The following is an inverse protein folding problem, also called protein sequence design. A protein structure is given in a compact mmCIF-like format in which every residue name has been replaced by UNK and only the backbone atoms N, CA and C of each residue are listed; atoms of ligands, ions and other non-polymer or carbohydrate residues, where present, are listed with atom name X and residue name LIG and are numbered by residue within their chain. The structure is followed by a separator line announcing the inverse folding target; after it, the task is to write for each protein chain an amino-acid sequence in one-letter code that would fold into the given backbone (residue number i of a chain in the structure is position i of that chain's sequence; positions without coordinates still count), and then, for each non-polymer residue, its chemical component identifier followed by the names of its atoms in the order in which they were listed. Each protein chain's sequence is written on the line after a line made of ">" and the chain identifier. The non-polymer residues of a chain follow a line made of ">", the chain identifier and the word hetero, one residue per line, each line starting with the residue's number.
data_IF_227905891067
#
_entry.id   IF_227905891067
#
_cell.length_a   1.000
_cell.length_b   1.000
_cell.length_c   1.000
_cell.angle_alpha   90.00
_cell.angle_beta   90.00
_cell.angle_gamma   90.00
#
_symmetry.space_group_name_H-M   'P 1'
#
loop_
_entity.id
_entity.type
_entity.pdbx_description
1 polymer ?
#
# COMPACT_ATOMS: atom_id res chain seq x y z
N UNK A 1 30.65 5.60 3.84
CA UNK A 1 29.11 4.47 3.08
C UNK A 1 28.94 3.37 4.28
N UNK A 2 29.68 2.80 5.75
CA UNK A 2 29.40 2.33 5.96
C UNK A 2 27.86 2.20 6.97
N UNK A 3 27.91 3.88 6.98
CA UNK A 3 26.67 4.57 7.83
C UNK A 3 25.88 4.26 6.94
N UNK A 4 26.01 4.54 5.99
CA UNK A 4 24.69 4.77 5.09
C UNK A 4 24.22 3.50 4.67
N UNK A 5 24.88 2.21 4.56
CA UNK A 5 24.48 0.72 4.41
C UNK A 5 23.91 0.27 5.62
N UNK A 6 24.04 0.96 6.89
CA UNK A 6 23.28 0.59 7.83
C UNK A 6 22.04 0.87 8.07
N UNK A 7 21.89 2.34 7.48
CA UNK A 7 20.82 2.73 7.77
C UNK A 7 19.71 2.18 6.71
N UNK A 8 20.45 1.84 5.58
CA UNK A 8 19.83 1.70 4.40
C UNK A 8 19.06 -0.05 4.49
N UNK A 9 20.28 -1.22 5.52
CA UNK A 9 19.77 -2.04 5.89
C UNK A 9 18.58 -1.90 6.80
N UNK A 10 18.65 -1.30 7.78
CA UNK A 10 17.07 -1.30 8.97
C UNK A 10 16.11 -0.73 8.00
N UNK A 11 15.92 0.21 7.13
CA UNK A 11 14.81 0.31 6.03
C UNK A 11 14.71 -0.35 5.32
N UNK A 12 15.57 -1.45 4.75
CA UNK A 12 15.16 -2.75 3.93
C UNK A 12 14.41 -3.71 4.99
N UNK A 13 14.93 -3.58 6.18
CA UNK A 13 13.89 -4.52 6.97
C UNK A 13 12.74 -4.21 7.46
N UNK A 14 12.42 -3.16 7.80
CA UNK A 14 11.04 -2.55 7.85
C UNK A 14 10.23 -3.25 6.51
N UNK A 15 10.40 -2.47 5.23
CA UNK A 15 10.02 -2.80 4.15
C UNK A 15 9.96 -4.09 3.83
N UNK A 16 10.57 -5.18 3.58
CA UNK A 16 10.36 -6.40 3.51
C UNK A 16 9.45 -6.46 4.82
N UNK A 17 9.33 -6.20 5.79
CA UNK A 17 8.07 -6.96 7.03
C UNK A 17 6.86 -6.11 5.95
N UNK A 18 6.56 -4.88 5.74
CA UNK A 18 5.50 -4.55 4.86
C UNK A 18 5.06 -5.06 3.87
N UNK A 19 6.03 -5.23 3.16
CA UNK A 19 5.93 -6.08 1.68
C UNK A 19 5.55 -7.79 3.22
N UNK A 20 5.80 -8.19 3.13
CA UNK A 20 5.12 -9.58 3.65
C UNK A 20 3.91 -9.36 3.86
N UNK A 21 3.65 -8.23 4.78
CA UNK A 21 2.01 -8.46 5.50
C UNK A 21 1.11 -8.31 4.04
N UNK A 22 1.63 -6.82 3.13
CA UNK A 22 1.02 -6.50 2.37
C UNK A 22 0.42 -8.22 0.91
N UNK A 23 1.58 -9.05 1.27
CA UNK A 23 1.64 -9.80 -0.01
C UNK A 23 0.39 -10.67 0.83
N UNK A 24 0.43 -11.20 2.19
CA UNK A 24 -0.23 -11.52 2.78
C UNK A 24 -1.90 -11.46 2.23
N UNK A 25 -2.22 -10.30 2.40
CA UNK A 25 -3.26 -9.52 2.31
C UNK A 25 -3.36 -9.82 0.87
N UNK A 26 -2.86 -9.70 0.42
CA UNK A 26 -3.28 -9.91 -1.81
C UNK A 26 -3.26 -11.40 -1.86
N UNK A 27 -2.86 -12.51 -1.39
CA UNK A 27 -3.02 -13.76 -1.58
C UNK A 27 -4.07 -13.78 -0.53
N UNK A 28 -4.58 -13.33 0.44
CA UNK A 28 -5.52 -14.33 1.13
C UNK A 28 -6.44 -13.26 1.38
N UNK A 29 -6.87 -12.23 1.27
CA UNK A 29 -7.88 -11.55 1.16
C UNK A 29 -8.48 -11.69 -0.04
N UNK A 30 -9.92 -10.70 0.16
CA UNK A 30 -10.56 -10.68 -1.08
C UNK A 30 -10.49 -9.01 -1.81
N UNK A 31 -9.52 -8.98 -2.97
CA UNK A 31 -9.50 -7.56 -3.45
C UNK A 31 -10.35 -7.18 -3.91
N UNK A 32 -11.49 -6.34 -4.40
CA UNK A 32 -12.47 -6.39 -5.25
C UNK A 32 -12.48 -4.84 -5.85
N UNK A 33 -11.78 -4.37 -6.74
CA UNK A 33 -12.13 -3.18 -7.95
C UNK A 33 -13.62 -2.95 -8.29
N UNK A 34 -14.08 -1.71 -7.83
CA UNK A 34 -15.00 -1.37 -8.06
C UNK A 34 -15.00 -1.04 -9.67
N UNK A 35 -16.10 -1.04 -10.40
CA UNK A 35 -16.39 -1.13 -11.91
C UNK A 35 -16.09 -0.40 -12.85
N UNK A 36 -16.49 1.27 -11.55
CA UNK A 36 -16.46 2.99 -12.35
C UNK A 36 -15.62 3.22 -10.78
N UNK A 37 -14.85 4.63 -11.26
CA UNK A 37 -14.29 5.67 -10.25
C UNK A 37 -15.62 6.24 -9.57
N UNK A 38 -15.05 6.64 -8.06
CA UNK A 38 -16.01 7.20 -7.72
C UNK A 38 -15.58 8.31 -7.17
N UNK A 39 -16.13 9.41 -7.11
CA UNK A 39 -15.95 10.96 -6.91
C UNK A 39 -14.30 11.08 -7.28
N UNK A 40 -14.03 10.62 -8.35
CA UNK A 40 -13.13 10.95 -9.00
C UNK A 40 -11.33 10.25 -8.70
N UNK A 41 -12.13 8.89 -7.53
CA UNK A 41 -10.86 7.87 -7.27
C UNK A 41 -11.18 6.57 -7.89
N UNK A 42 -10.44 5.64 -8.09
CA UNK A 42 -10.36 4.20 -8.00
C UNK A 42 -10.25 3.78 -7.01
N UNK A 43 -11.53 3.06 -6.64
CA UNK A 43 -11.20 2.30 -5.46
C UNK A 43 -11.82 0.66 -5.52
N UNK A 44 -11.12 0.51 -4.06
CA UNK A 44 -10.70 -1.16 -3.93
C UNK A 44 -11.41 -1.34 -2.49
N UNK A 45 -12.18 -2.50 -2.75
CA UNK A 45 -12.69 -3.30 -1.07
C UNK A 45 -11.93 -4.18 -0.57
N UNK A 46 -11.48 -4.73 0.30
CA UNK A 46 -10.70 -5.27 1.05
C UNK A 46 -11.28 -6.35 1.94
N UNK A 47 -11.59 -7.41 1.86
CA UNK A 47 -12.65 -8.67 2.92
C UNK A 47 -11.50 -9.31 3.29
N UNK A 48 -11.49 -10.34 4.40
CA UNK A 48 -11.19 -11.21 4.74
C UNK A 48 -10.33 -11.38 6.05
N UNK A 49 -10.21 -9.79 6.91
CA UNK A 49 -9.74 -9.70 7.61
C UNK A 49 -10.73 -9.86 9.08
N UNK A 50 -10.73 -8.93 10.00
CA UNK A 50 -11.71 -9.09 11.22
C UNK A 50 -12.62 -7.66 10.60
N UNK A 51 -12.16 -7.19 10.10
CA UNK A 51 -12.74 -5.82 9.46
C UNK A 51 -13.02 -5.29 8.00
N UNK A 52 -13.66 -5.04 7.13
CA UNK A 52 -13.12 -4.70 5.77
C UNK A 52 -12.59 -3.10 5.48
N UNK A 53 -12.00 -2.97 4.92
CA UNK A 53 -11.62 -1.69 4.02
C UNK A 53 -11.49 -1.26 2.83
N UNK A 54 -11.31 0.15 2.86
CA UNK A 54 -11.70 0.29 1.25
C UNK A 54 -10.46 1.48 1.03
N UNK A 55 -9.68 1.28 -0.30
CA UNK A 55 -8.43 1.44 -0.21
C UNK A 55 -9.22 2.38 -1.85
N UNK A 56 -8.13 3.75 -1.60
CA UNK A 56 -8.66 4.68 -2.44
C UNK A 56 -7.69 5.07 -3.58
N UNK A 57 -7.30 5.36 -4.79
CA UNK A 57 -6.29 5.63 -5.62
C UNK A 57 -6.55 6.89 -6.60
N UNK A 58 -5.75 8.18 -6.34
CA UNK A 58 -6.16 9.23 -7.32
C UNK A 58 -5.61 8.43 -9.05
N UNK A 59 -6.75 8.52 -9.78
CA UNK A 59 -6.17 8.00 -11.46
C UNK A 59 -4.28 8.82 -12.10
N UNK A 60 -4.40 10.18 -11.18
CA UNK A 60 -3.17 11.14 -11.86
C UNK A 60 -2.24 10.95 -10.81
N UNK A 61 -2.09 10.46 -9.73
CA UNK A 61 -1.61 10.56 -8.21
C UNK A 61 -1.33 11.63 -7.42
N UNK A 62 -2.63 12.80 -8.01
CA UNK A 62 -2.29 13.68 -7.40
C UNK A 62 -2.29 14.11 -5.84
N UNK A 63 -2.67 13.06 -5.53
CA UNK A 63 -3.22 12.73 -4.16
C UNK A 63 -2.33 11.39 -3.64
N UNK A 64 -2.10 11.21 -2.70
CA UNK A 64 -0.98 9.84 -2.22
C UNK A 64 -2.41 8.92 -2.03
N UNK A 65 -2.52 7.78 -1.96
CA UNK A 65 -3.34 6.62 -1.91
C UNK A 65 -3.72 6.81 -0.27
N UNK A 66 -4.74 6.58 -0.47
CA UNK A 66 -5.57 6.28 1.17
C UNK A 66 -6.62 5.03 1.44
N UNK A 67 -6.29 4.71 2.34
CA UNK A 67 -6.86 3.63 3.11
C UNK A 67 -7.60 3.75 4.20
N UNK A 68 -9.20 2.88 4.53
CA UNK A 68 -9.80 3.36 5.82
C UNK A 68 -9.27 2.76 6.93
N UNK A 69 -8.48 2.14 6.85
CA UNK A 69 -7.50 1.22 8.20
C UNK A 69 -7.24 2.27 9.40
N UNK A 70 -6.54 1.64 10.46
CA UNK A 70 -6.12 2.92 11.07
C UNK A 70 -4.60 2.71 11.15
N UNK A 71 -4.17 1.84 10.42
CA UNK A 71 -2.27 1.69 10.15
C UNK A 71 -1.93 3.14 9.06
N UNK A 72 -3.04 3.16 8.14
CA UNK A 72 -2.65 3.83 7.27
C UNK A 72 -2.84 5.74 8.02
N UNK A 73 -3.41 5.78 8.96
CA UNK A 73 -3.18 7.05 9.31
C UNK A 73 -2.21 7.95 10.76
N UNK A 74 -2.13 6.13 10.95
CA UNK A 74 -1.25 6.71 11.77
C UNK A 74 0.39 5.74 11.96
N UNK A 75 1.11 4.73 11.37
CA UNK A 75 2.27 4.08 11.31
C UNK A 75 2.84 4.24 9.69
N UNK A 76 1.99 4.28 9.42
CA UNK A 76 2.06 3.81 7.75
C UNK A 76 3.08 5.15 7.48
N UNK A 77 2.49 6.11 7.71
CA UNK A 77 3.20 7.49 7.37
C UNK A 77 4.74 7.65 7.67
N UNK A 78 5.09 7.28 8.82
CA UNK A 78 6.39 7.16 9.24
C UNK A 78 7.44 6.27 8.66
N UNK A 79 7.06 5.05 8.58
CA UNK A 79 7.49 4.17 7.98
C UNK A 79 7.54 3.33 6.85
N UNK A 80 6.45 4.13 5.63
CA UNK A 80 6.50 3.28 4.43
C UNK A 80 5.62 4.64 3.19
N UNK A 81 6.00 5.92 3.72
CA UNK A 81 5.45 7.27 3.18
C UNK A 81 4.09 6.88 3.16
N UNK A 82 3.42 6.53 4.46
CA UNK A 82 1.91 6.97 4.31
C UNK A 82 1.40 5.54 3.19
N UNK A 83 1.83 4.70 3.23
CA UNK A 83 1.56 3.75 2.91
C UNK A 83 1.54 2.35 3.55
N UNK A 84 -0.21 1.66 3.72
CA UNK A 84 -0.32 0.61 4.63
C UNK A 84 -0.10 -0.79 3.64
N UNK A 85 -0.11 -2.21 4.41
CA UNK A 85 -0.22 -2.91 3.78
C UNK A 85 -1.48 -3.37 3.22
N UNK A 86 -2.55 -2.76 3.42
CA UNK A 86 -4.03 -2.71 1.98
C UNK A 86 -3.49 -2.27 0.58
N UNK A 87 -2.70 -0.82 0.92
CA UNK A 87 -2.70 0.26 -0.13
C UNK A 87 -1.45 -1.03 -1.07
N UNK A 88 -0.42 -1.11 -0.13
CA UNK A 88 0.91 -2.19 -1.01
C UNK A 88 0.44 -3.45 -1.86
N UNK A 89 -1.07 -3.64 -1.04
CA UNK A 89 -1.07 -5.26 -1.77
C UNK A 89 -1.66 -4.57 -2.56
N UNK A 90 -2.91 -3.57 -3.13
CA UNK A 90 -3.44 -3.40 -4.47
C UNK A 90 -2.66 -3.19 -5.05
N UNK A 91 -0.80 -2.01 -4.85
CA UNK A 91 -0.63 -1.92 -6.06
C UNK A 91 0.53 -3.12 -6.80
N UNK A 92 0.78 -4.25 -5.79
CA UNK A 92 0.97 -5.31 -6.34
C UNK A 92 0.32 -6.11 -6.89
N UNK A 93 -1.17 -5.97 -6.61
CA UNK A 93 -2.11 -6.90 -7.55
C UNK A 93 -1.84 -6.79 -8.62
N UNK A 94 -2.69 -5.26 -8.79
CA UNK A 94 -2.75 -4.20 -10.11
C UNK A 94 -1.67 -3.76 -11.00
N UNK A 95 -1.09 -4.20 -12.17
CA UNK A 95 -0.15 -4.31 -12.96
C UNK A 95 0.06 -2.73 -13.51
N UNK A 96 -0.89 -2.13 -13.32
CA UNK A 96 -1.03 -0.55 -13.79
C UNK A 96 -0.40 0.16 -12.52
N UNK A 97 -0.51 -0.12 -11.76
CA UNK A 97 0.45 0.64 -10.59
C UNK A 97 1.82 -0.01 -10.45
N UNK A 98 2.46 -0.64 -11.39
CA UNK A 98 4.55 -1.23 -11.38
C UNK A 98 4.74 -0.28 -10.86
N UNK A 99 5.20 1.08 -11.81
CA UNK A 99 5.43 2.07 -11.25
C UNK A 99 5.35 2.97 -10.23
N UNK A 100 4.25 2.84 -9.83
CA UNK A 100 4.02 3.76 -8.54
C UNK A 100 4.59 3.11 -7.56
N UNK A 101 4.82 1.73 -7.78
CA UNK A 101 5.16 0.87 -6.41
C UNK A 101 6.51 1.05 -6.34
N UNK A 102 7.14 0.66 -7.43
CA UNK A 102 8.52 1.77 -7.29
C UNK A 102 9.59 2.37 -6.83
N UNK A 103 8.90 3.75 -7.79
CA UNK A 103 8.84 4.86 -6.98
C UNK A 103 8.82 5.04 -5.32
N UNK A 104 7.61 4.54 -5.01
CA UNK A 104 7.78 4.35 -3.59
C UNK A 104 8.04 3.35 -2.63
N UNK A 105 9.63 2.98 -3.48
CA UNK A 105 10.42 2.00 -2.60
C UNK A 105 11.60 1.73 -3.14
N UNK A 106 12.03 2.59 -3.58
CA UNK A 106 13.46 3.08 -4.06
C UNK A 106 14.59 4.04 -3.74
#
# INVERSE_FOLDING_TARGET
>A
MSIKRHENFDLKARDDRFFRAAYTVMKQYQIRRHPAPEDGFIVFDIHGGTSDYTVKIHPEWKIPPQCSCPDAENRAKENTRGYCKHIIAVLLKEKEFSCQLLEAFL
#
